data_IF_579450092352
#
_entry.id   IF_579450092352
#
_cell.length_a   1.000
_cell.length_b   1.000
_cell.length_c   1.000
_cell.angle_alpha   90.00
_cell.angle_beta   90.00
_cell.angle_gamma   90.00
#
_symmetry.space_group_name_H-M   'P 1'
#
loop_
_entity.id
_entity.type
_entity.pdbx_description
1 polymer ?
#
# COMPACT_ATOMS: atom_id res chain seq x y z
N UNK A 1 -16.30 -4.82 -11.34
CA UNK A 1 -15.63 -3.95 -10.54
C UNK A 1 -15.52 -2.85 -9.72
N UNK A 2 -16.82 -2.09 -9.67
CA UNK A 2 -17.26 -1.25 -9.04
C UNK A 2 -18.11 -1.68 -7.85
N UNK A 3 -18.68 -3.46 -8.09
CA UNK A 3 -19.47 -3.93 -7.28
C UNK A 3 -18.54 -4.54 -5.84
N UNK A 4 -17.53 -4.49 -6.45
CA UNK A 4 -16.51 -5.23 -4.70
C UNK A 4 -16.01 -4.26 -4.53
N UNK A 5 -15.49 -2.98 -4.95
CA UNK A 5 -15.22 -1.79 -4.06
C UNK A 5 -16.78 -1.24 -2.98
N UNK A 6 -17.86 -1.48 -3.73
CA UNK A 6 -18.93 -1.49 -2.96
C UNK A 6 -19.39 -2.25 -1.69
N UNK A 7 -18.98 -3.57 -1.72
CA UNK A 7 -19.11 -4.75 -1.37
C UNK A 7 -17.77 -4.49 -0.25
N UNK A 8 -16.67 -4.27 -0.25
CA UNK A 8 -15.84 -3.82 0.71
C UNK A 8 -16.21 -2.78 1.29
N UNK A 9 -16.76 -1.74 0.94
CA UNK A 9 -16.89 -0.61 1.27
C UNK A 9 -18.18 -0.87 2.66
N UNK A 10 -19.24 -1.88 2.23
CA UNK A 10 -20.04 -2.16 3.00
C UNK A 10 -19.57 -3.18 4.15
N UNK A 11 -18.89 -4.05 3.91
CA UNK A 11 -18.32 -5.32 4.49
C UNK A 11 -17.60 -4.38 6.27
N UNK A 12 -16.87 -3.35 6.13
CA UNK A 12 -16.73 -2.56 6.94
C UNK A 12 -17.99 -1.98 8.30
N UNK A 13 -18.70 -1.12 7.66
CA UNK A 13 -19.71 -0.73 8.75
C UNK A 13 -20.51 -1.61 9.03
N UNK A 14 -21.04 -2.73 8.06
CA UNK A 14 -21.79 -4.09 8.72
C UNK A 14 -20.91 -5.17 9.55
N UNK A 15 -19.46 -5.19 9.90
CA UNK A 15 -18.94 -5.50 11.18
C UNK A 15 -19.12 -4.64 12.43
N UNK A 16 -19.24 -3.59 12.33
CA UNK A 16 -19.22 -2.65 13.40
C UNK A 16 -20.96 -3.23 13.90
N UNK A 17 -21.86 -3.01 12.94
CA UNK A 17 -23.33 -2.88 13.49
C UNK A 17 -23.62 -4.88 13.67
N UNK A 18 -23.05 -5.65 12.76
CA UNK A 18 -23.30 -6.65 13.73
C UNK A 18 -22.61 -7.25 15.57
N UNK A 19 -21.85 -6.61 16.04
CA UNK A 19 -21.50 -6.02 16.97
C UNK A 19 -22.52 -5.65 18.27
N UNK A 20 -23.71 -5.31 17.70
CA UNK A 20 -24.55 -4.98 18.71
C UNK A 20 -25.13 -6.46 18.63
N UNK A 21 -25.26 -7.65 18.02
CA UNK A 21 -26.20 -8.43 18.53
C UNK A 21 -25.15 -10.22 18.51
N UNK A 22 -23.76 -9.89 18.07
CA UNK A 22 -22.86 -11.29 18.28
C UNK A 22 -21.70 -10.33 18.63
N UNK A 23 -21.06 -11.18 19.57
CA UNK A 23 -19.89 -10.76 20.44
C UNK A 23 -18.67 -10.76 19.03
N UNK A 24 -18.42 -9.93 18.72
CA UNK A 24 -17.21 -9.51 17.65
C UNK A 24 -15.95 -10.06 17.82
N UNK A 25 -14.99 -10.41 17.99
CA UNK A 25 -13.38 -10.95 18.13
C UNK A 25 -12.83 -10.12 16.43
N UNK A 26 -12.85 -8.66 17.11
CA UNK A 26 -11.99 -8.18 16.41
C UNK A 26 -10.51 -7.92 16.25
N UNK A 27 -9.80 -8.65 16.87
CA UNK A 27 -8.66 -8.91 16.92
C UNK A 27 -8.17 -9.98 16.06
N UNK A 28 -9.42 -11.09 16.35
CA UNK A 28 -8.97 -12.20 14.84
C UNK A 28 -9.70 -11.48 13.73
N UNK A 29 -10.76 -10.57 13.89
CA UNK A 29 -10.98 -10.33 12.42
C UNK A 29 -10.04 -9.41 11.61
N UNK A 30 -9.46 -8.51 12.40
CA UNK A 30 -7.74 -7.92 11.89
C UNK A 30 -6.79 -8.49 11.46
N UNK A 31 -6.49 -9.25 12.30
CA UNK A 31 -5.64 -10.36 11.44
C UNK A 31 -6.20 -11.22 10.32
N UNK A 32 -7.12 -11.41 10.05
CA UNK A 32 -7.22 -12.05 8.95
C UNK A 32 -7.24 -11.08 7.89
N UNK A 33 -7.75 -10.16 7.98
CA UNK A 33 -7.65 -8.57 7.42
C UNK A 33 -6.39 -8.63 6.98
N UNK A 34 -5.51 -8.58 7.46
CA UNK A 34 -4.49 -8.20 7.80
C UNK A 34 -3.28 -9.20 5.87
N UNK A 35 -3.54 -10.61 6.75
CA UNK A 35 -3.22 -11.60 5.74
C UNK A 35 -4.23 -11.74 4.31
N UNK A 36 -5.13 -10.98 4.13
CA UNK A 36 -5.74 -11.01 2.72
C UNK A 36 -5.25 -9.77 1.96
N UNK A 37 -5.09 -8.39 2.85
CA UNK A 37 -3.75 -7.36 2.11
C UNK A 37 -2.79 -7.63 1.83
N UNK A 38 -2.26 -8.22 2.52
CA UNK A 38 -0.86 -9.28 2.15
C UNK A 38 -0.79 -10.01 1.11
N UNK A 39 -1.38 -10.86 0.75
CA UNK A 39 -1.68 -11.24 -0.19
C UNK A 39 -2.20 -10.88 -1.35
N UNK A 40 -3.16 -9.73 -1.14
CA UNK A 40 -3.36 -8.97 -2.74
C UNK A 40 -2.61 -7.79 -3.07
N UNK A 41 -1.81 -7.62 -2.06
CA UNK A 41 -0.53 -6.69 -2.60
C UNK A 41 0.42 -7.13 -2.82
N UNK A 42 0.95 -8.50 -2.87
CA UNK A 42 1.72 -9.54 -2.96
C UNK A 42 1.86 -9.53 -3.88
N UNK A 43 -0.03 -10.11 -4.44
CA UNK A 43 -0.08 -10.60 -5.83
C UNK A 43 0.00 -9.55 -6.72
N UNK A 44 -0.02 -8.08 -6.50
CA UNK A 44 -0.37 -7.20 -7.11
C UNK A 44 0.96 -6.76 -7.58
N UNK A 45 1.92 -6.70 -6.14
CA UNK A 45 3.17 -6.29 -6.52
C UNK A 45 4.00 -7.35 -7.62
N UNK A 46 3.72 -8.74 -7.50
CA UNK A 46 4.55 -9.40 -8.41
C UNK A 46 4.07 -9.41 -9.58
N UNK A 47 2.42 -9.37 -10.10
CA UNK A 47 2.01 -9.37 -11.47
C UNK A 47 2.77 -7.79 -12.18
N UNK A 48 2.82 -6.72 -11.05
CA UNK A 48 3.11 -5.52 -11.66
C UNK A 48 4.79 -5.19 -11.67
N UNK A 49 5.70 -6.60 -11.23
CA UNK A 49 7.09 -6.37 -11.16
C UNK A 49 7.09 -7.32 -12.37
N UNK A 50 6.50 -8.29 -12.75
CA UNK A 50 6.89 -9.57 -13.83
C UNK A 50 6.14 -9.03 -14.87
N UNK A 51 5.04 -8.61 -15.41
CA UNK A 51 4.13 -8.46 -16.56
C UNK A 51 3.73 -6.88 -17.03
N UNK A 52 4.17 -6.16 -15.88
CA UNK A 52 4.17 -4.19 -16.49
C UNK A 52 5.99 -3.81 -17.13
N UNK A 53 5.46 -3.31 -17.91
CA UNK A 53 6.80 -2.43 -18.82
C UNK A 53 7.48 -1.31 -18.13
N UNK A 54 7.35 -1.70 -16.22
CA UNK A 54 8.27 -0.47 -15.49
C UNK A 54 9.05 0.02 -15.78
N UNK A 55 10.24 -0.55 -16.46
CA UNK A 55 11.26 -0.11 -17.16
C UNK A 55 10.72 1.05 -18.36
N UNK A 56 10.33 1.02 -18.93
CA UNK A 56 9.83 1.95 -20.17
C UNK A 56 9.05 3.22 -19.58
N UNK A 57 8.32 3.51 -18.58
CA UNK A 57 7.78 4.68 -18.27
C UNK A 57 8.58 5.12 -16.61
N UNK A 58 9.39 6.22 -16.30
CA UNK A 58 9.67 7.23 -15.74
C UNK A 58 9.44 6.81 -13.97
N UNK A 59 7.96 6.82 -13.89
CA UNK A 59 7.37 6.71 -12.61
C UNK A 59 7.07 5.31 -12.55
N UNK A 60 7.29 4.37 -13.02
CA UNK A 60 7.27 3.12 -12.74
C UNK A 60 7.85 2.42 -12.35
N UNK A 61 9.12 2.36 -12.24
CA UNK A 61 10.11 2.27 -11.33
C UNK A 61 10.12 2.52 -10.16
N UNK A 62 9.64 3.71 -9.90
CA UNK A 62 9.48 4.27 -8.37
C UNK A 62 8.42 3.68 -7.77
N UNK A 63 7.09 3.63 -9.11
CA UNK A 63 5.80 2.78 -8.27
C UNK A 63 5.94 1.27 -7.68
N UNK A 64 6.73 0.57 -8.54
CA UNK A 64 7.22 -0.77 -8.42
C UNK A 64 7.82 -0.42 -6.87
N UNK A 65 8.63 0.01 -6.84
CA UNK A 65 9.71 0.01 -5.59
C UNK A 65 8.90 0.81 -4.39
N UNK A 66 7.85 1.24 -4.07
CA UNK A 66 7.07 1.31 -3.22
C UNK A 66 5.77 0.37 -3.49
N UNK A 67 5.51 -0.38 -4.10
CA UNK A 67 4.54 -1.60 -4.33
C UNK A 67 5.36 -2.89 -3.00
N UNK A 68 7.02 -2.92 -3.81
CA UNK A 68 7.72 -3.68 -2.85
C UNK A 68 7.54 -3.39 -1.70
N UNK A 69 8.09 -2.33 -1.45
CA UNK A 69 8.32 -1.50 0.56
C UNK A 69 7.19 -1.98 1.00
N UNK A 70 5.76 -1.79 0.52
CA UNK A 70 4.60 -2.17 1.53
C UNK A 70 4.33 -3.60 1.50
N UNK A 71 4.65 -4.04 0.58
CA UNK A 71 4.55 -5.83 0.43
C UNK A 71 5.42 -6.09 1.20
N UNK A 72 6.73 -6.05 1.36
CA UNK A 72 7.81 -6.50 2.69
C UNK A 72 7.18 -5.84 4.20
N UNK A 73 6.21 -5.18 4.07
CA UNK A 73 5.79 -4.27 5.30
C UNK A 73 4.74 -5.01 6.16
N UNK A 74 3.85 -5.33 4.63
CA UNK A 74 2.91 -6.29 4.93
C UNK A 74 3.49 -7.69 5.74
N UNK A 75 4.06 -8.80 4.93
CA UNK A 75 4.80 -9.60 5.02
C UNK A 75 5.37 -9.56 6.63
N UNK A 76 5.75 -8.38 7.27
CA UNK A 76 6.59 -8.62 8.52
C UNK A 76 5.28 -8.14 9.26
N UNK A 77 4.72 -7.43 8.97
CA UNK A 77 3.37 -6.90 10.01
C UNK A 77 2.33 -8.69 10.39
N UNK A 78 2.31 -9.26 8.94
CA UNK A 78 2.10 -10.69 9.14
C UNK A 78 2.26 -11.62 9.91
N UNK A 79 4.10 -11.52 10.12
CA UNK A 79 4.45 -12.39 10.59
C UNK A 79 4.69 -12.42 12.09
N UNK A 80 4.79 -11.02 12.48
CA UNK A 80 4.82 -10.39 13.58
C UNK A 80 3.56 -10.60 14.91
N UNK A 81 2.23 -10.37 13.67
CA UNK A 81 0.86 -11.14 14.45
C UNK A 81 0.96 -12.52 14.39
N UNK A 82 1.13 -13.35 14.10
CA UNK A 82 1.16 -14.77 13.76
C UNK A 82 1.91 -15.58 14.49
N UNK A 83 3.71 -14.96 14.64
CA UNK A 83 4.77 -15.54 15.04
C UNK A 83 4.60 -14.87 16.22
N UNK A 84 4.05 -15.24 17.68
CA UNK A 84 4.19 -14.77 19.14
C UNK A 84 5.92 -15.16 19.61
N UNK A 85 6.43 -15.92 19.14
CA UNK A 85 7.57 -15.96 19.86
C UNK A 85 8.60 -14.96 18.87
N UNK A 86 9.38 -14.54 19.58
CA UNK A 86 10.82 -13.19 19.28
C UNK A 86 11.42 -14.37 17.74
N UNK A 87 11.38 -13.96 16.58
CA UNK A 87 11.85 -14.61 15.53
C UNK A 87 13.13 -14.28 15.79
N UNK A 88 14.61 -14.72 15.34
CA UNK A 88 15.56 -13.51 15.47
C UNK A 88 15.46 -12.53 14.51
N UNK A 89 16.15 -11.58 14.66
CA UNK A 89 16.35 -10.13 13.94
C UNK A 89 14.95 -9.80 13.88
N UNK A 90 13.97 -9.79 14.46
CA UNK A 90 12.92 -9.26 14.66
C UNK A 90 12.85 -7.69 14.39
N UNK A 91 13.42 -6.77 15.45
CA UNK A 91 13.65 -5.48 15.70
C UNK A 91 14.76 -5.11 14.39
N UNK A 92 15.67 -5.51 13.89
CA UNK A 92 16.43 -5.55 12.51
C UNK A 92 15.63 -5.16 11.44
N UNK A 93 14.98 -6.28 11.08
CA UNK A 93 14.26 -6.44 10.01
C UNK A 93 13.30 -5.06 9.92
N UNK A 94 12.31 -4.91 11.11
CA UNK A 94 11.34 -4.23 11.23
C UNK A 94 11.99 -2.47 10.56
N UNK A 95 12.97 -2.20 11.58
CA UNK A 95 14.06 -1.11 11.14
C UNK A 95 14.49 -0.85 9.67
N UNK A 96 14.63 -1.74 9.33
CA UNK A 96 15.51 -1.74 7.54
C UNK A 96 14.26 -2.39 6.77
N UNK A 97 12.79 -2.32 6.98
CA UNK A 97 11.96 -2.18 6.23
C UNK A 97 11.19 -0.62 6.56
N UNK A 98 11.48 -0.26 7.68
CA UNK A 98 10.66 0.86 8.11
C UNK A 98 11.65 2.06 7.38
N UNK A 99 13.14 2.07 7.45
CA UNK A 99 13.87 2.95 6.98
C UNK A 99 13.63 2.95 5.54
N UNK A 100 13.65 1.66 5.01
CA UNK A 100 13.53 1.28 3.30
C UNK A 100 12.48 1.99 2.71
N UNK A 101 11.02 2.10 3.60
CA UNK A 101 10.01 2.88 3.05
C UNK A 101 9.71 4.51 3.36
N UNK A 102 10.84 4.58 4.38
CA UNK A 102 11.17 6.31 4.54
C UNK A 102 12.01 6.75 3.28
N UNK A 103 12.79 6.31 2.64
CA UNK A 103 13.76 6.37 2.22
C UNK A 103 13.23 6.07 0.48
N UNK A 104 12.20 5.64 0.43
CA UNK A 104 11.52 5.41 -1.00
C UNK A 104 10.83 6.30 -1.06
N UNK A 105 9.98 6.69 -0.17
CA UNK A 105 8.89 8.07 -0.41
C UNK A 105 9.43 9.28 0.06
N UNK A 106 10.68 9.43 0.15
CA UNK A 106 11.17 11.08 -0.10
C UNK A 106 11.52 11.39 -1.48
N UNK A 107 11.89 10.54 -2.51
CA UNK A 107 12.16 11.37 -4.04
C UNK A 107 10.73 11.26 -4.70
N UNK A 108 9.92 9.64 -3.91
CA UNK A 108 8.23 9.93 -4.25
C UNK A 108 7.18 11.42 -3.82
N UNK A 109 7.17 11.79 -3.05
CA UNK A 109 7.08 13.02 -2.54
C UNK A 109 7.94 14.47 -3.46
N UNK A 110 9.06 14.34 -3.77
CA UNK A 110 9.65 15.32 -4.28
C UNK A 110 9.28 15.29 -5.71
N UNK A 111 9.33 14.25 -6.33
CA UNK A 111 8.38 13.95 -7.29
C UNK A 111 7.40 14.44 -7.76
N UNK A 112 6.34 14.09 -6.99
CA UNK A 112 4.72 14.49 -7.54
C UNK A 112 4.72 15.98 -6.90
N UNK A 113 5.66 16.63 -6.13
CA UNK A 113 5.28 17.80 -5.68
C UNK A 113 5.94 18.32 -6.74
N UNK A 114 6.81 18.15 -7.39
CA UNK A 114 7.78 18.73 -8.83
C UNK A 114 6.28 19.10 -9.87
N UNK A 115 5.80 17.91 -10.19
CA UNK A 115 4.99 17.57 -10.96
C UNK A 115 3.53 18.61 -10.70
N UNK A 116 3.26 18.44 -9.76
CA UNK A 116 2.08 18.94 -9.20
C UNK A 116 1.98 20.60 -9.52
N UNK A 117 3.66 21.12 -9.12
CA UNK A 117 3.84 22.86 -9.48
C UNK A 117 3.75 22.81 -10.81
N UNK A 118 3.96 21.86 -11.63
CA UNK A 118 4.31 22.48 -13.73
C UNK A 118 3.51 21.98 -14.15
N UNK A 119 2.07 21.61 -13.57
CA UNK A 119 0.97 21.38 -13.78
C UNK A 119 -0.13 22.74 -13.56
N UNK A 120 0.27 23.10 -12.53
CA UNK A 120 -0.18 24.29 -11.99
C UNK A 120 0.39 25.88 -13.21
N UNK A 121 1.56 25.95 -13.03
CA UNK A 121 2.25 26.87 -14.17
C UNK A 121 1.45 26.48 -15.75
N UNK A 122 1.52 25.51 -15.79
CA UNK A 122 0.60 24.98 -17.42
C UNK A 122 -0.82 25.56 -17.19
N UNK A 123 -1.67 25.65 -16.12
CA UNK A 123 -2.81 25.70 -16.39
C UNK A 123 -3.31 27.63 -15.95
N UNK A 124 -1.73 28.11 -15.57
CA UNK A 124 -1.85 29.73 -15.31
C UNK A 124 -0.93 30.21 -16.57
N UNK A 125 -0.79 29.55 -17.54
CA UNK A 125 -0.33 29.93 -18.79
C UNK A 125 -1.04 30.88 -19.50
N UNK A 126 -0.32 32.16 -20.23
CA UNK A 126 -1.57 32.89 -21.32
C UNK A 126 -2.02 31.74 -22.53
N UNK A 127 -3.33 31.61 -22.64
CA UNK A 127 -3.91 31.07 -23.66
C UNK A 127 -2.94 31.04 -25.11
N UNK A 128 -2.78 29.95 -25.51
CA UNK A 128 -2.18 29.93 -26.60
C UNK A 128 -2.67 30.78 -28.05
N UNK A 129 -1.88 31.45 -28.56
CA UNK A 129 -3.03 32.14 -29.52
C UNK A 129 -2.57 31.55 -30.67
N UNK A 130 -4.08 31.46 -31.37
CA UNK A 130 -4.63 30.63 -32.58
C UNK A 130 -3.63 31.37 -33.52
#
# INVERSE_FOLDING_TARGET
>A
MLWAYVIGGLLVPATFVSDIWLDIDYQLAADVSLIVVAVLVNAFTALYGFRSKWRTNRIGGVYLIKCIALSLFLLQATASVWWNEDYPFRQQIRFVIYAYAALVYIPMVITLWREQQRDRREVTGPPLPF
#
